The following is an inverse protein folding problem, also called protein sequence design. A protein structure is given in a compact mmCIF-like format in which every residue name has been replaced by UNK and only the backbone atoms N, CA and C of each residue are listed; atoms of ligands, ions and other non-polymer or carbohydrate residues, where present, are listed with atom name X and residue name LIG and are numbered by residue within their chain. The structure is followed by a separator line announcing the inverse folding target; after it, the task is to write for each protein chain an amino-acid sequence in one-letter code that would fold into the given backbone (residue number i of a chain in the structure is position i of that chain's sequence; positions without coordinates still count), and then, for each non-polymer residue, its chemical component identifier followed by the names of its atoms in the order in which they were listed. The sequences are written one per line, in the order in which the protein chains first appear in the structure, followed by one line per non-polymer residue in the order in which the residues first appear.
data_IF_183513334198
#
_entry.id   IF_183513334198
#
_cell.length_a   1.000
_cell.length_b   1.000
_cell.length_c   1.000
_cell.angle_alpha   90.00
_cell.angle_beta   90.00
_cell.angle_gamma   90.00
#
_symmetry.space_group_name_H-M   'P 1'
#
loop_
_entity.id
_entity.type
_entity.pdbx_description
1 polymer ?
#
# COMPACT_ATOMS: atom_id res chain seq x y z
N UNK A 1 13.50 19.89 0.09
CA UNK A 1 12.38 19.13 1.98
C UNK A 1 11.29 20.06 1.96
N UNK A 2 9.88 19.42 1.54
CA UNK A 2 9.35 20.02 2.16
C UNK A 2 8.54 19.01 2.97
N UNK A 3 7.69 19.30 3.63
CA UNK A 3 7.43 18.58 5.38
C UNK A 3 6.37 17.64 4.67
N UNK A 4 6.78 16.25 4.15
CA UNK A 4 5.46 15.19 4.42
C UNK A 4 4.74 15.55 6.00
N UNK A 5 3.35 16.07 4.93
CA UNK A 5 2.21 16.54 5.68
C UNK A 5 2.11 15.85 6.36
N UNK A 6 2.32 16.18 7.77
CA UNK A 6 1.21 15.64 9.44
C UNK A 6 0.43 14.83 8.82
N UNK A 7 0.20 13.27 9.20
CA UNK A 7 -1.17 12.56 8.62
C UNK A 7 -2.14 14.05 9.49
N UNK A 8 -3.12 14.72 8.76
CA UNK A 8 -3.87 15.13 8.79
C UNK A 8 -5.11 14.21 9.33
N UNK A 9 -6.13 14.33 10.42
CA UNK A 9 -6.87 13.49 10.93
C UNK A 9 -7.86 14.27 9.92
N UNK A 10 -7.79 13.96 8.70
CA UNK A 10 -8.77 13.97 7.42
C UNK A 10 -10.45 13.38 7.52
N UNK A 11 -10.81 13.93 8.29
CA UNK A 11 -12.03 13.54 8.52
C UNK A 11 -13.03 13.85 6.94
N UNK A 12 -12.49 12.58 6.21
CA UNK A 12 -13.45 12.36 4.95
C UNK A 12 -14.67 12.78 5.06
N UNK A 13 -15.55 12.48 5.81
CA UNK A 13 -16.88 12.31 5.75
C UNK A 13 -17.24 13.53 5.29
N UNK A 14 -17.36 15.00 5.41
CA UNK A 14 -17.85 15.94 4.41
C UNK A 14 -17.89 15.70 2.68
N UNK A 15 -16.29 15.06 2.38
CA UNK A 15 -16.57 15.05 1.35
C UNK A 15 -17.28 13.62 1.13
N UNK A 16 -17.23 12.86 1.21
CA UNK A 16 -17.96 11.50 1.29
C UNK A 16 -19.33 12.08 1.10
N UNK A 17 -19.59 12.58 1.88
CA UNK A 17 -21.32 12.77 1.91
C UNK A 17 -21.93 13.75 0.88
N UNK A 18 -20.67 14.49 0.06
CA UNK A 18 -20.90 15.36 -0.90
C UNK A 18 -20.96 14.40 -2.45
N UNK A 19 -19.84 13.45 -2.35
CA UNK A 19 -20.02 12.69 -3.59
C UNK A 19 -20.89 11.79 -3.66
N UNK A 20 -21.37 11.58 -2.37
CA UNK A 20 -23.18 10.39 -2.42
C UNK A 20 -23.46 11.35 -2.82
N UNK A 21 -23.63 12.57 -2.97
CA UNK A 21 -24.80 14.21 -3.84
C UNK A 21 -24.43 14.24 -5.17
N UNK A 22 -23.16 13.22 -5.84
CA UNK A 22 -22.90 13.84 -6.72
C UNK A 22 -21.86 14.21 -7.61
N UNK A 23 -21.17 15.46 -6.02
CA UNK A 23 -20.04 16.60 -6.58
C UNK A 23 -18.72 15.85 -6.74
N UNK A 24 -18.85 16.06 -7.86
CA UNK A 24 -17.32 15.46 -8.62
C UNK A 24 -16.12 16.25 -8.43
N UNK A 25 -16.26 17.19 -7.61
CA UNK A 25 -15.39 17.86 -7.10
C UNK A 25 -14.27 16.94 -6.15
N UNK A 26 -15.44 17.21 -5.09
CA UNK A 26 -15.61 16.24 -4.13
C UNK A 26 -14.46 14.89 -4.04
N UNK A 27 -15.41 14.41 -5.59
CA UNK A 27 -14.74 12.92 -5.96
C UNK A 27 -13.20 12.67 -6.40
N UNK A 28 -12.89 14.01 -6.87
CA UNK A 28 -11.50 14.66 -7.69
C UNK A 28 -10.36 14.56 -6.01
N UNK A 29 -10.78 15.58 -5.39
CA UNK A 29 -10.40 15.47 -4.10
C UNK A 29 -9.83 14.12 -3.21
N UNK A 30 -10.89 13.32 -3.11
CA UNK A 30 -10.76 11.68 -2.55
C UNK A 30 -9.92 11.10 -3.49
N UNK A 31 -10.15 10.84 -5.12
CA UNK A 31 -9.13 10.58 -5.82
C UNK A 31 -7.54 11.04 -5.62
N UNK A 32 -7.33 12.37 -5.64
CA UNK A 32 -6.18 13.10 -5.79
C UNK A 32 -5.30 12.55 -4.21
N UNK A 33 -6.19 12.33 -3.07
CA UNK A 33 -5.61 12.55 -1.79
C UNK A 33 -5.13 10.58 -1.48
N UNK A 34 -5.72 10.10 -2.46
CA UNK A 34 -5.78 8.41 -1.96
C UNK A 34 -4.74 7.91 -3.04
N UNK A 35 -4.73 8.53 -4.35
CA UNK A 35 -4.00 7.82 -5.58
C UNK A 35 -2.79 7.21 -5.18
N UNK A 36 -1.79 8.38 -5.05
CA UNK A 36 -0.55 8.12 -4.64
C UNK A 36 0.11 7.24 -3.54
N UNK A 37 -1.36 7.18 -2.96
CA UNK A 37 -0.96 6.23 -1.60
C UNK A 37 -1.22 4.95 -1.56
N UNK A 38 -1.87 4.75 -2.58
CA UNK A 38 -2.52 2.94 -3.17
C UNK A 38 -1.26 2.81 -4.42
N UNK A 39 -1.63 3.72 -5.05
CA UNK A 39 0.07 3.70 -5.87
C UNK A 39 1.15 3.18 -5.19
N UNK A 40 1.51 3.67 -4.52
CA UNK A 40 2.65 3.59 -3.79
C UNK A 40 2.53 1.66 -2.93
N UNK A 41 1.27 1.76 -2.38
CA UNK A 41 0.64 0.49 -1.74
C UNK A 41 1.10 -0.33 -2.75
N UNK A 42 0.58 -0.55 -4.11
CA UNK A 42 0.51 -1.37 -4.95
C UNK A 42 2.11 -1.90 -5.65
N UNK A 43 2.62 -0.42 -5.36
CA UNK A 43 4.16 -0.31 -5.95
C UNK A 43 5.33 -1.36 -4.99
N UNK A 44 5.00 -1.45 -3.78
CA UNK A 44 5.92 -2.13 -2.83
C UNK A 44 5.30 -3.50 -2.80
N UNK A 45 3.91 -3.64 -3.27
CA UNK A 45 3.43 -4.79 -3.80
C UNK A 45 3.70 -5.51 -4.58
N UNK A 46 3.68 -4.86 -5.62
CA UNK A 46 3.98 -5.99 -7.19
C UNK A 46 5.35 -5.48 -7.49
N UNK A 47 6.32 -4.49 -7.54
CA UNK A 47 7.62 -4.34 -7.46
C UNK A 47 7.06 -3.89 -9.25
N UNK A 48 6.32 -3.22 -9.95
CA UNK A 48 6.34 -3.06 -11.70
C UNK A 48 5.32 -1.60 -11.93
N UNK A 49 5.85 -0.79 -12.03
CA UNK A 49 5.26 0.48 -12.14
C UNK A 49 3.94 0.42 -12.75
N UNK A 50 3.73 0.01 -14.14
CA UNK A 50 2.36 -0.40 -14.66
C UNK A 50 1.48 -1.05 -13.84
N UNK A 51 1.77 -2.04 -12.96
CA UNK A 51 0.79 -3.09 -12.53
C UNK A 51 0.42 -2.22 -11.09
N UNK A 52 1.30 -1.51 -10.77
CA UNK A 52 1.04 -0.36 -9.94
C UNK A 52 0.17 0.23 -10.02
N UNK A 53 0.11 1.07 -10.97
CA UNK A 53 -0.74 2.08 -11.80
C UNK A 53 -1.99 1.73 -11.95
N UNK A 54 -2.21 0.21 -13.05
CA UNK A 54 -3.23 -0.03 -13.11
C UNK A 54 -4.24 -0.64 -11.84
N UNK A 55 -3.54 -1.03 -10.83
CA UNK A 55 -4.10 -1.73 -9.66
C UNK A 55 -4.81 -0.50 -8.94
N UNK A 56 -3.89 1.01 -8.61
CA UNK A 56 -4.29 1.93 -8.28
C UNK A 56 -5.58 2.34 -8.81
N UNK A 57 -5.15 2.52 -10.27
CA UNK A 57 -6.47 3.02 -10.99
C UNK A 57 -7.93 2.47 -10.68
N UNK A 58 -7.88 0.79 -10.81
CA UNK A 58 -8.91 -0.15 -10.67
C UNK A 58 -9.44 0.19 -9.21
N UNK A 59 -8.49 0.44 -7.85
CA UNK A 59 -8.94 0.61 -6.36
C UNK A 59 -9.48 1.98 -6.71
N UNK A 60 -8.84 2.82 -6.76
CA UNK A 60 -9.84 4.06 -6.63
C UNK A 60 -11.15 4.29 -7.59
N UNK A 61 -11.18 3.85 -8.89
CA UNK A 61 -12.33 3.13 -9.55
C UNK A 61 -13.62 2.81 -8.40
N UNK A 62 -13.73 1.76 -8.04
CA UNK A 62 -14.30 0.57 -7.26
C UNK A 62 -14.72 1.39 -5.97
N UNK A 63 -13.53 2.13 -5.05
CA UNK A 63 -14.19 3.29 -4.01
C UNK A 63 -15.24 3.63 -3.87
N UNK A 64 -14.48 4.65 -5.56
CA UNK A 64 -15.89 5.90 -5.49
C UNK A 64 -16.84 5.67 -6.18
N UNK A 65 -17.00 4.53 -7.00
CA UNK A 65 -18.23 3.71 -7.28
C UNK A 65 -19.18 2.81 -6.59
N UNK A 66 -18.16 2.55 -4.97
CA UNK A 66 -19.06 1.58 -4.51
C UNK A 66 -19.17 2.65 -3.32
N UNK A 67 -18.97 3.90 -3.25
CA UNK A 67 -18.47 4.48 -2.07
C UNK A 67 -20.08 4.81 -0.90
N UNK A 68 -21.32 4.17 -1.96
CA UNK A 68 -22.71 4.11 -1.45
C UNK A 68 -22.48 3.03 -0.75
N UNK A 69 -21.88 1.64 -0.82
CA UNK A 69 -21.85 0.46 0.20
C UNK A 69 -20.78 1.19 1.55
N UNK A 70 -20.11 2.20 1.64
CA UNK A 70 -19.03 3.15 2.76
C UNK A 70 -20.26 2.61 4.05
N UNK A 71 -20.23 2.00 4.87
CA UNK A 71 -20.56 2.86 6.54
C UNK A 71 -19.19 3.37 7.72
N UNK A 72 -19.85 4.65 8.25
CA UNK A 72 -18.96 5.35 8.80
C UNK A 72 -19.00 4.32 10.33
N UNK A 73 -18.85 3.61 10.47
CA UNK A 73 -19.15 2.49 11.87
C UNK A 73 -17.69 2.41 12.45
N UNK A 74 -17.05 3.83 12.86
CA UNK A 74 -15.93 3.78 13.05
C UNK A 74 -14.65 3.12 12.83
N UNK A 75 -15.02 2.51 11.01
CA UNK A 75 -14.34 2.49 9.91
C UNK A 75 -13.68 3.86 9.46
N UNK A 76 -12.31 4.37 9.35
CA UNK A 76 -11.55 5.36 8.81
C UNK A 76 -12.03 4.70 6.70
N UNK A 77 -12.34 6.02 6.20
CA UNK A 77 -12.18 5.87 4.46
C UNK A 77 -11.27 4.90 3.89
N UNK A 78 -9.62 6.02 4.39
CA UNK A 78 -8.57 5.22 4.54
C UNK A 78 -8.52 3.11 4.05
N UNK A 79 -8.79 2.92 5.75
CA UNK A 79 -8.96 1.39 5.47
C UNK A 79 -9.54 0.91 4.77
N UNK A 80 -10.72 1.20 4.51
CA UNK A 80 -11.92 0.71 3.37
C UNK A 80 -11.59 0.52 1.84
N UNK A 81 -10.45 1.12 1.42
CA UNK A 81 -9.86 2.01 0.14
C UNK A 81 -8.30 0.92 0.67
N UNK A 82 -8.00 0.87 1.37
CA UNK A 82 -7.01 -0.26 1.45
C UNK A 82 -7.69 -1.61 1.37
N UNK A 83 -8.90 -2.07 2.05
CA UNK A 83 -9.05 -3.63 2.14
C UNK A 83 -9.38 -3.75 0.23
N UNK A 84 -10.00 -2.38 -0.31
CA UNK A 84 -10.41 -2.86 -1.58
C UNK A 84 -8.66 -3.37 -2.43
N UNK A 85 -7.68 -2.78 -2.67
CA UNK A 85 -6.74 -2.71 -2.53
C UNK A 85 -5.69 -4.04 -2.36
N UNK A 86 -5.66 -4.61 -1.42
CA UNK A 86 -5.51 -5.84 -0.71
C UNK A 86 -6.04 -7.05 -1.63
N UNK A 87 -7.60 -6.72 -1.47
CA UNK A 87 -8.15 -7.69 -2.30
C UNK A 87 -7.89 -8.01 -3.82
N UNK A 88 -7.56 -7.01 -3.92
CA UNK A 88 -6.99 -6.72 -5.77
C UNK A 88 -5.72 -7.10 -6.09
N UNK A 89 -4.87 -6.97 -5.01
CA UNK A 89 -3.60 -7.14 -4.89
C UNK A 89 -3.67 -9.31 -4.87
N UNK A 90 -4.44 -9.30 -4.01
CA UNK A 90 -4.34 -10.60 -3.58
C UNK A 90 -5.19 -11.59 -5.45
N UNK A 91 -5.90 -10.88 -5.87
CA UNK A 91 -6.71 -11.50 -7.14
C UNK A 91 -5.60 -11.32 -8.31
N UNK A 92 -4.70 -10.47 -8.30
CA UNK A 92 -3.84 -10.43 -9.27
C UNK A 92 -2.32 -11.78 -9.31
N UNK A 93 -2.17 -11.72 -7.67
CA UNK A 93 -1.62 -12.91 -7.49
C UNK A 93 -2.20 -14.44 -7.88
N UNK A 94 -3.25 -14.33 -7.74
CA UNK A 94 -3.77 -15.89 -7.55
C UNK A 94 -4.23 -15.91 -9.40
N UNK A 95 -4.31 -14.79 -10.14
CA UNK A 95 -4.37 -14.95 -11.81
C UNK A 95 -2.62 -15.14 -12.46
N UNK A 96 -1.71 -14.63 -11.73
CA UNK A 96 -0.57 -14.80 -11.95
C UNK A 96 -0.42 -16.11 -11.99
N UNK A 97 -0.32 -16.87 -10.22
CA UNK A 97 -0.18 -18.39 -10.17
C UNK A 97 -1.02 -18.93 -10.99
N UNK A 98 -1.93 -18.81 -11.90
CA UNK A 98 -2.24 -19.66 -13.33
C UNK A 98 -1.77 -19.35 -14.26
N UNK A 99 -0.73 -18.33 -14.70
CA UNK A 99 0.01 -17.81 -15.49
C UNK A 99 1.41 -17.85 -15.45
N UNK A 100 2.03 -19.18 -15.44
CA UNK A 100 3.52 -19.33 -15.58
C UNK A 100 3.98 -18.51 -16.25
N UNK A 101 4.90 -17.64 -15.24
CA UNK A 101 6.54 -17.05 -15.70
C UNK A 101 6.65 -16.25 -16.63
N UNK A 102 6.62 -15.10 -17.17
CA UNK A 102 7.32 -14.34 -17.46
C UNK A 102 8.80 -13.52 -16.51
N UNK A 103 10.04 -13.14 -16.65
CA UNK A 103 11.07 -12.66 -15.37
C UNK A 103 10.93 -10.98 -16.32
N UNK A 104 10.58 -10.44 -15.85
CA UNK A 104 10.73 -8.87 -16.12
C UNK A 104 11.35 -7.93 -15.56
N UNK A 105 12.57 -7.26 -15.67
CA UNK A 105 13.58 -6.49 -14.76
C UNK A 105 13.51 -5.42 -13.94
N UNK A 106 13.95 -5.50 -13.03
CA UNK A 106 13.80 -4.18 -11.98
C UNK A 106 13.56 -3.19 -12.40
N UNK A 107 12.10 -2.67 -11.90
CA UNK A 107 11.44 -1.53 -11.76
C UNK A 107 12.28 -0.67 -10.43
N UNK A 108 12.78 0.42 -10.90
CA UNK A 108 13.21 1.29 -10.20
C UNK A 108 12.11 2.47 -9.66
N UNK A 109 12.13 2.94 -8.68
CA UNK A 109 11.05 3.84 -8.14
C UNK A 109 11.44 4.89 -9.04
N UNK A 110 10.14 5.93 -9.27
CA UNK A 110 10.39 7.09 -9.83
C UNK A 110 10.63 7.75 -8.70
N UNK A 111 11.70 8.41 -8.21
CA UNK A 111 12.01 9.14 -7.35
C UNK A 111 12.56 10.61 -7.80
N UNK A 112 11.92 11.76 -7.48
CA UNK A 112 12.76 13.61 -8.19
C UNK A 112 13.96 13.60 -6.63
N UNK A 113 14.92 13.41 -7.56
CA UNK A 113 16.21 14.35 -6.49
C UNK A 113 17.72 13.53 -7.24
N UNK A 114 18.58 14.29 -6.83
CA UNK A 114 20.09 14.81 -7.44
C UNK A 114 20.79 13.46 -7.38
N UNK A 115 21.53 13.33 -8.97
CA UNK A 115 22.15 11.92 -9.33
C UNK A 115 22.80 10.91 -8.39
N UNK A 116 24.19 11.91 -7.58
CA UNK A 116 24.76 11.11 -6.84
C UNK A 116 24.42 10.41 -5.38
N UNK A 117 23.06 11.12 -4.97
CA UNK A 117 22.48 10.13 -3.44
C UNK A 117 21.93 9.14 -4.05
N UNK A 118 21.16 9.18 -5.28
CA UNK A 118 20.33 7.93 -5.66
C UNK A 118 21.25 6.77 -6.11
N UNK A 119 22.18 6.85 -6.02
CA UNK A 119 22.58 5.69 -6.33
C UNK A 119 22.78 4.91 -5.08
N UNK A 120 23.12 5.48 -4.07
CA UNK A 120 23.43 4.75 -2.72
C UNK A 120 21.72 4.76 -2.11
N UNK A 121 20.57 5.31 -2.91
CA UNK A 121 19.33 5.83 -1.94
C UNK A 121 18.94 4.36 -3.02
N UNK A 122 19.12 3.95 -4.05
CA UNK A 122 18.61 2.74 -4.98
C UNK A 122 18.80 1.89 -4.37
N UNK A 123 20.05 1.77 -4.26
CA UNK A 123 20.75 0.34 -3.94
C UNK A 123 19.90 0.01 -2.34
N UNK A 124 19.94 0.80 -1.58
CA UNK A 124 19.21 0.46 -0.48
C UNK A 124 18.02 0.27 -0.76
N UNK A 125 17.21 1.12 -1.51
CA UNK A 125 15.75 0.38 -1.63
C UNK A 125 15.58 -1.07 -2.30
N UNK A 126 16.54 -1.07 -3.23
CA UNK A 126 16.35 -2.44 -4.03
C UNK A 126 16.85 -3.74 -2.83
N UNK A 127 17.00 -3.67 -2.07
CA UNK A 127 17.48 -4.59 -1.26
C UNK A 127 16.70 -4.54 0.07
N UNK A 128 16.11 -3.66 0.27
CA UNK A 128 15.14 -3.36 1.09
C UNK A 128 13.46 -3.67 0.38
N UNK A 129 12.98 -3.64 -1.34
CA UNK A 129 12.79 -4.08 -1.92
C UNK A 129 12.96 -5.99 -2.15
N UNK A 130 13.61 -6.33 -2.44
CA UNK A 130 14.10 -7.73 -2.41
C UNK A 130 13.89 -8.66 -1.12
N UNK A 131 14.20 -7.88 0.18
CA UNK A 131 13.99 -8.05 1.68
C UNK A 131 12.47 -8.33 1.78
N UNK A 132 11.85 -7.35 1.14
CA UNK A 132 10.26 -7.41 1.51
C UNK A 132 9.78 -8.94 0.55
N UNK A 133 10.06 -8.63 -0.55
CA UNK A 133 9.91 -10.16 -1.81
C UNK A 133 10.23 -11.36 -0.88
N UNK A 134 11.46 -11.77 0.06
CA UNK A 134 11.37 -12.94 0.71
C UNK A 134 10.69 -12.87 1.89
N UNK A 135 9.42 -12.32 2.07
CA UNK A 135 8.31 -12.33 3.55
C UNK A 135 6.69 -13.14 2.86
N UNK A 136 6.49 -13.25 3.59
CA UNK A 136 4.94 -14.03 3.84
C UNK A 136 4.06 -12.69 3.00
N UNK A 137 3.04 -13.09 2.09
CA UNK A 137 2.58 -12.16 2.09
C UNK A 137 1.72 -11.11 2.79
N UNK A 138 1.22 -12.08 4.05
CA UNK A 138 0.55 -11.36 5.70
C UNK A 138 1.63 -10.64 5.90
N UNK A 139 2.96 -10.74 6.02
CA UNK A 139 3.82 -10.10 6.84
C UNK A 139 4.73 -9.02 5.89
N UNK A 140 4.59 -9.07 4.63
CA UNK A 140 4.50 -8.12 3.84
C UNK A 140 3.52 -6.44 3.80
N UNK A 141 2.34 -7.26 3.93
CA UNK A 141 1.17 -6.66 4.26
C UNK A 141 1.33 -5.57 5.39
N UNK A 142 1.75 -6.44 6.37
CA UNK A 142 1.38 -5.66 7.99
C UNK A 142 2.28 -4.45 7.76
N UNK A 143 3.73 -4.88 7.51
CA UNK A 143 4.81 -3.84 7.47
C UNK A 143 4.21 -2.71 6.44
N UNK A 144 4.26 -2.53 5.51
CA UNK A 144 3.78 -2.27 4.42
C UNK A 144 2.50 -0.90 5.16
N UNK A 145 0.98 -1.45 5.52
CA UNK A 145 0.23 -0.53 6.08
C UNK A 145 0.61 0.03 7.53
N UNK A 146 1.67 -0.45 8.32
CA UNK A 146 1.86 0.31 9.70
C UNK A 146 3.01 1.23 9.61
N UNK A 147 3.92 1.10 8.60
CA UNK A 147 5.46 1.46 8.47
C UNK A 147 5.12 2.17 6.86
N UNK A 148 4.68 2.04 5.95
CA UNK A 148 4.74 2.43 4.75
C UNK A 148 3.77 3.35 4.93
N UNK A 149 2.53 3.20 5.36
CA UNK A 149 0.87 4.49 5.23
C UNK A 149 0.76 4.46 6.51
N UNK A 150 1.57 4.49 7.47
CA UNK A 150 1.50 4.81 9.14
C UNK A 150 0.02 4.54 9.28
N UNK A 151 -0.93 3.30 9.07
CA UNK A 151 -1.74 2.83 9.83
C UNK A 151 -1.84 2.44 11.32
N UNK A 152 -2.80 2.57 11.95
CA UNK A 152 -2.89 1.50 13.42
C UNK A 152 -2.85 0.48 13.13
N UNK A 153 -2.70 -0.60 14.21
CA UNK A 153 -2.67 -1.54 14.06
C UNK A 153 -4.21 -2.37 14.63
N UNK A 154 -4.84 -1.67 15.17
CA UNK A 154 -6.61 -1.63 14.77
C UNK A 154 -7.19 -1.14 13.08
N UNK A 155 -6.67 -0.16 12.46
CA UNK A 155 -7.24 0.26 10.84
C UNK A 155 -6.21 -1.62 10.13
N UNK A 156 -5.28 -1.49 10.23
CA UNK A 156 -4.67 -2.63 9.62
C UNK A 156 -5.21 -4.41 10.03
N UNK A 157 -6.10 -4.17 11.42
CA UNK A 157 -6.57 -5.66 11.89
C UNK A 157 -7.99 -5.63 11.18
N UNK A 158 -8.59 -4.42 11.19
CA UNK A 158 -9.59 -4.63 9.47
C UNK A 158 -9.24 -4.50 8.52
N UNK A 159 -8.33 -4.23 7.68
CA UNK A 159 -8.26 -4.79 6.64
C UNK A 159 -7.43 -5.94 6.35
N UNK A 160 -6.65 -6.52 7.30
CA UNK A 160 -6.52 -7.99 6.93
C UNK A 160 -7.79 -8.72 7.65
N UNK A 161 -8.54 -8.28 8.07
CA UNK A 161 -9.34 -9.26 8.54
C UNK A 161 -9.00 -10.22 9.68
N UNK A 162 -8.41 -9.52 10.58
CA UNK A 162 -8.02 -10.04 11.86
C UNK A 162 -7.99 -9.40 12.74
N UNK A 163 -7.66 -10.31 14.20
CA UNK A 163 -7.66 -9.26 15.34
C UNK A 163 -6.44 -8.70 15.82
N UNK A 164 -6.75 -7.33 16.62
CA UNK A 164 -5.49 -6.72 16.88
C UNK A 164 -4.35 -7.37 17.31
N UNK A 165 -4.69 -8.18 18.08
CA UNK A 165 -4.02 -9.04 19.08
C UNK A 165 -2.56 -9.54 17.71
N UNK A 166 -3.45 -10.20 16.94
CA UNK A 166 -2.86 -11.07 15.85
C UNK A 166 -2.41 -10.19 14.75
N UNK A 167 -2.53 -9.29 14.23
CA UNK A 167 -1.71 -8.07 13.75
C UNK A 167 -0.63 -7.55 14.40
N UNK A 168 -0.43 -7.10 15.68
CA UNK A 168 0.46 -6.99 16.36
C UNK A 168 1.76 -8.36 16.67
N UNK A 169 1.32 -9.63 16.43
CA UNK A 169 2.21 -10.86 16.54
C UNK A 169 2.79 -10.99 15.41
N UNK A 170 1.78 -10.32 14.16
CA UNK A 170 2.20 -10.86 12.94
C UNK A 170 3.35 -9.83 12.52
N UNK A 171 3.03 -8.68 13.10
CA UNK A 171 3.91 -6.95 13.18
C UNK A 171 5.48 -7.58 13.78
N UNK A 172 5.51 -8.04 14.78
CA UNK A 172 6.98 -8.75 15.30
C UNK A 172 7.57 -9.61 14.51
N UNK A 173 6.50 -10.84 14.03
CA UNK A 173 7.19 -11.84 13.21
C UNK A 173 7.54 -11.30 11.70
N UNK A 174 7.00 -10.44 11.31
CA UNK A 174 7.18 -9.78 10.15
C UNK A 174 8.47 -8.80 10.04
N UNK A 175 9.25 -8.22 11.35
CA UNK A 175 10.58 -7.37 11.37
C UNK A 175 11.53 -8.33 11.33
N UNK A 176 11.35 -9.06 12.69
CA UNK A 176 12.49 -10.36 12.51
C UNK A 176 12.39 -11.13 11.47
N UNK A 177 12.08 -11.25 10.61
CA UNK A 177 11.79 -12.24 9.19
C UNK A 177 12.84 -11.27 8.14
N UNK A 178 12.06 -10.05 8.31
CA UNK A 178 12.93 -8.56 7.58
C UNK A 178 14.72 -8.48 8.14
N UNK A 179 14.33 -8.26 9.34
CA UNK A 179 16.08 -8.22 9.81
C UNK A 179 16.72 -9.12 8.87
N UNK A 180 16.09 -10.14 9.42
CA UNK A 180 17.38 -12.08 8.74
C UNK A 180 17.23 -11.85 6.95
N UNK A 181 16.48 -11.23 6.59
CA UNK A 181 16.51 -10.88 5.31
C UNK A 181 17.70 -10.22 4.64
N UNK A 182 17.36 -9.02 5.27
CA UNK A 182 18.49 -7.93 4.76
C UNK A 182 19.85 -8.62 5.43
N UNK A 183 20.17 -9.30 6.84
CA UNK A 183 21.16 -9.21 7.21
C UNK A 183 21.83 -10.90 6.44
N UNK A 184 21.13 -11.85 5.56
CA UNK A 184 21.37 -12.37 4.91
C UNK A 184 21.97 -12.77 3.40
N UNK A 185 21.62 -10.94 2.89
CA UNK A 185 22.24 -10.33 2.24
C UNK A 185 23.84 -9.65 2.03
N UNK A 186 23.68 -9.04 3.06
CA UNK A 186 24.90 -8.05 3.98
C UNK A 186 26.00 -9.27 4.18
N UNK A 187 25.76 -10.31 4.05
CA UNK A 187 27.25 -11.33 3.99
C UNK A 187 27.48 -12.32 3.25
N UNK A 188 26.64 -12.20 1.99
CA UNK A 188 27.19 -12.55 0.48
C UNK A 188 27.63 -11.35 -0.78
#
# INVERSE_FOLDING_TARGET
MQPLAKAASDDDRPLIERVRRGDQDAARILFERYFDRIYNYAYARLGRAEDAEDLAIDTMTRSLTRLDLFQDQGVAFSSWVYRIAHNATIDHYRRQGKATLVPLESATLPVSADPSELAVEQLSNEDLHDALRALTDEQQQVLILRFFQDLTAAQAAQIMGKSVGAVQALQHRALGSLERALHGRANN
#
